data_IF_687496013773
#
_entry.id   IF_687496013773
#
_cell.length_a   1.000
_cell.length_b   1.000
_cell.length_c   1.000
_cell.angle_alpha   90.00
_cell.angle_beta   90.00
_cell.angle_gamma   90.00
#
_symmetry.space_group_name_H-M   'P 1'
#
loop_
_entity.id
_entity.type
_entity.pdbx_description
1 polymer ?
#
# COMPACT_ATOMS: atom_id res chain seq x y z
N UNK A 1 -11.55 -1.29 -24.36
CA UNK A 1 -10.32 -1.59 -24.77
C UNK A 1 -9.71 -2.82 -24.29
N UNK A 2 -9.48 -4.27 -24.15
CA UNK A 2 -8.70 -5.50 -23.24
C UNK A 2 -7.68 -4.64 -23.22
N UNK A 3 -7.21 -5.37 -21.77
CA UNK A 3 -5.90 -5.23 -20.95
C UNK A 3 -5.96 -6.59 -20.75
N UNK A 4 -4.54 -6.96 -21.36
CA UNK A 4 -3.60 -8.37 -21.29
C UNK A 4 -2.61 -7.87 -19.83
N UNK A 5 -2.93 -9.26 -18.87
CA UNK A 5 -1.98 -9.23 -17.60
C UNK A 5 -0.50 -9.51 -18.42
N UNK A 6 0.47 -8.05 -18.07
CA UNK A 6 2.18 -8.66 -18.24
C UNK A 6 3.20 -9.09 -17.14
N UNK A 7 2.43 -8.84 -15.91
CA UNK A 7 3.20 -9.25 -14.74
C UNK A 7 2.09 -9.26 -13.63
N UNK A 8 1.98 -10.55 -12.70
CA UNK A 8 1.79 -10.63 -11.43
C UNK A 8 2.86 -10.92 -10.37
N UNK A 9 2.53 -10.41 -9.23
CA UNK A 9 3.05 -11.22 -7.53
C UNK A 9 2.27 -10.67 -6.94
N UNK A 10 3.04 -11.51 -5.83
CA UNK A 10 2.53 -11.30 -4.16
C UNK A 10 3.39 -10.80 -3.53
N UNK A 11 3.84 -10.25 -2.32
CA UNK A 11 4.64 -10.14 -1.48
C UNK A 11 4.03 -9.76 0.09
N UNK A 12 4.93 -10.80 1.28
CA UNK A 12 4.33 -11.05 2.27
C UNK A 12 5.28 -9.97 3.72
N UNK A 13 5.06 -9.63 4.02
CA UNK A 13 6.02 -9.01 5.19
C UNK A 13 5.09 -9.25 6.95
N UNK A 14 6.41 -9.45 7.91
CA UNK A 14 6.08 -9.24 9.13
C UNK A 14 6.67 -8.12 9.76
N UNK A 15 5.84 -7.17 10.64
CA UNK A 15 6.14 -6.20 11.24
C UNK A 15 5.95 -6.64 12.84
N UNK A 16 7.24 -6.55 13.34
CA UNK A 16 7.40 -7.10 14.83
C UNK A 16 7.47 -6.28 15.71
N UNK A 17 6.59 -6.30 16.79
CA UNK A 17 6.09 -5.33 17.76
C UNK A 17 5.96 -5.88 18.85
N UNK A 18 7.08 -5.73 19.85
CA UNK A 18 7.44 -6.26 20.97
C UNK A 18 5.74 -5.97 21.88
N UNK A 19 5.37 -6.63 22.68
CA UNK A 19 4.35 -5.89 23.83
C UNK A 19 3.30 -5.46 23.14
N UNK A 20 2.87 -5.51 21.81
CA UNK A 20 1.68 -4.70 20.66
C UNK A 20 0.33 -6.18 21.51
N UNK A 21 -0.48 -6.20 21.99
CA UNK A 21 -1.35 -6.86 22.11
C UNK A 21 -2.50 -6.87 21.01
N UNK A 22 -2.87 -8.03 20.51
CA UNK A 22 -3.86 -7.84 18.90
C UNK A 22 -5.30 -6.94 18.98
N UNK A 23 -5.67 -6.90 20.58
CA UNK A 23 -6.84 -5.74 20.73
C UNK A 23 -6.61 -4.44 20.34
N UNK A 24 -5.41 -4.10 20.74
CA UNK A 24 -4.31 -2.63 20.78
C UNK A 24 -4.60 -2.08 19.08
N UNK A 25 -3.66 -3.27 18.68
CA UNK A 25 -3.32 -2.98 17.14
C UNK A 25 -4.52 -3.33 16.01
N UNK A 26 -5.70 -3.67 16.63
CA UNK A 26 -7.16 -4.14 16.07
C UNK A 26 -7.19 -2.48 16.17
N UNK A 27 -7.55 -2.23 17.22
CA UNK A 27 -8.12 -0.24 17.49
C UNK A 27 -7.38 0.55 16.75
N UNK A 28 -6.07 0.29 16.38
CA UNK A 28 -5.42 1.23 15.34
C UNK A 28 -5.81 1.35 13.66
N UNK A 29 -6.24 -0.23 13.48
CA UNK A 29 -6.46 -0.75 11.71
C UNK A 29 -8.14 -0.40 11.47
N UNK A 30 -9.00 -0.19 13.00
CA UNK A 30 -10.10 0.51 12.64
C UNK A 30 -10.59 1.88 12.72
N UNK A 31 -9.22 2.79 12.25
CA UNK A 31 -9.02 3.87 12.18
C UNK A 31 -8.55 4.53 10.60
N UNK A 32 -9.17 4.45 9.36
CA UNK A 32 -8.65 3.63 8.14
C UNK A 32 -7.79 4.71 7.64
N UNK A 33 -7.93 6.09 8.14
CA UNK A 33 -7.18 7.49 8.04
C UNK A 33 -5.83 7.69 8.72
N UNK A 34 -6.08 6.87 9.99
CA UNK A 34 -4.63 6.79 11.25
C UNK A 34 -3.55 5.98 10.32
N UNK A 35 -3.93 4.69 9.77
CA UNK A 35 -3.46 3.38 8.98
C UNK A 35 -3.01 3.89 7.94
N UNK A 36 -3.35 5.00 7.37
CA UNK A 36 -2.95 4.97 5.88
C UNK A 36 -2.08 6.24 5.90
N UNK A 37 -2.12 6.93 6.85
CA UNK A 37 -1.69 8.23 7.38
C UNK A 37 0.04 7.95 7.65
N UNK A 38 -0.16 6.62 8.51
CA UNK A 38 1.26 5.79 9.00
C UNK A 38 2.02 5.19 7.69
N UNK A 39 0.78 4.05 7.02
CA UNK A 39 1.76 3.93 5.74
C UNK A 39 2.01 4.92 4.78
N UNK A 40 1.85 5.68 4.51
CA UNK A 40 2.07 6.80 3.31
C UNK A 40 2.64 8.01 3.85
N UNK A 41 3.29 8.74 2.97
CA UNK A 41 3.66 10.39 3.75
C UNK A 41 2.57 10.83 3.70
N UNK A 42 2.24 11.38 4.84
CA UNK A 42 0.76 12.34 4.94
C UNK A 42 0.60 13.58 4.23
N UNK A 43 1.46 14.04 3.84
CA UNK A 43 1.99 15.50 3.15
C UNK A 43 1.36 15.06 1.49
N UNK A 44 1.40 14.03 1.11
CA UNK A 44 1.11 13.66 -0.45
C UNK A 44 -0.01 12.85 -0.19
N UNK A 45 -0.75 12.60 0.98
CA UNK A 45 -2.08 11.50 1.17
C UNK A 45 -3.21 12.90 1.33
N UNK A 46 -4.25 13.07 0.34
CA UNK A 46 -5.38 14.12 0.56
C UNK A 46 -6.79 13.05 0.86
N UNK A 47 -7.58 12.96 1.96
CA UNK A 47 -8.59 12.52 2.37
C UNK A 47 -9.87 12.83 1.49
N UNK A 48 -10.63 12.00 0.76
CA UNK A 48 -11.63 11.93 -0.31
C UNK A 48 -13.05 11.79 0.52
N UNK A 49 -12.81 11.19 1.34
CA UNK A 49 -14.18 10.88 2.26
C UNK A 49 -14.50 9.14 2.19
N UNK A 50 -15.34 8.87 2.78
CA UNK A 50 -15.48 7.27 2.58
C UNK A 50 -14.72 6.09 2.62
N UNK A 51 -13.47 6.37 3.71
CA UNK A 51 -12.12 5.31 3.53
C UNK A 51 -11.54 5.18 2.09
N UNK A 52 -11.72 6.52 1.34
CA UNK A 52 -11.04 6.82 0.12
C UNK A 52 -9.70 7.78 0.77
N UNK A 53 -8.59 7.46 -0.26
CA UNK A 53 -7.64 8.26 -0.25
C UNK A 53 -6.56 8.37 -1.30
N UNK A 54 -6.56 9.42 -2.04
CA UNK A 54 -5.83 10.01 -3.13
C UNK A 54 -4.04 10.12 -2.51
N UNK A 55 -3.31 9.72 -3.45
CA UNK A 55 -1.62 9.62 -2.90
C UNK A 55 -0.45 9.76 -4.05
N UNK A 56 0.13 11.11 -4.13
CA UNK A 56 0.79 11.43 -5.02
C UNK A 56 2.50 10.94 -4.60
N UNK A 57 2.55 10.03 -5.34
CA UNK A 57 4.27 8.95 -4.91
C UNK A 57 5.20 10.30 -5.53
N UNK A 58 6.32 9.99 -4.94
CA UNK A 58 7.56 11.34 -5.37
C UNK A 58 7.77 10.37 -7.15
N UNK A 59 8.20 11.51 -7.94
CA UNK A 59 8.81 11.57 -9.17
C UNK A 59 9.80 10.16 -8.97
N UNK A 60 10.10 9.05 -9.68
CA UNK A 60 10.89 7.87 -10.05
C UNK A 60 11.41 8.03 -11.31
N UNK A 61 12.94 7.38 -11.73
CA UNK A 61 13.23 6.99 -13.06
C UNK A 61 12.79 5.59 -13.54
N UNK A 62 12.36 5.29 -14.33
CA UNK A 62 12.17 3.73 -15.21
C UNK A 62 13.08 3.72 -16.48
N UNK A 63 14.07 3.34 -16.62
CA UNK A 63 15.01 3.87 -18.07
C UNK A 63 14.98 5.55 -18.26
N UNK A 64 14.55 5.96 -18.76
CA UNK A 64 14.41 6.97 -19.11
C UNK A 64 13.47 8.16 -19.16
N UNK A 65 12.38 7.58 -18.53
CA UNK A 65 11.14 8.30 -18.02
C UNK A 65 10.98 8.25 -16.82
N UNK A 66 10.53 9.88 -16.18
CA UNK A 66 10.53 10.02 -15.08
C UNK A 66 9.13 9.89 -14.94
N UNK A 67 8.62 9.10 -14.17
CA UNK A 67 7.17 8.94 -13.59
C UNK A 67 6.82 9.28 -12.30
N UNK A 68 5.23 9.77 -12.40
CA UNK A 68 4.77 9.85 -10.83
C UNK A 68 3.37 9.44 -10.83
N UNK A 69 3.55 8.53 -10.07
CA UNK A 69 2.30 7.43 -9.89
C UNK A 69 1.95 8.77 -8.84
N UNK A 70 -0.02 8.81 -9.18
CA UNK A 70 -0.99 9.19 -8.34
C UNK A 70 -1.82 7.84 -8.32
N UNK A 71 -2.57 7.67 -7.08
CA UNK A 71 -3.16 6.21 -7.27
C UNK A 71 -4.28 6.73 -5.87
N UNK A 72 -5.35 6.36 -6.16
CA UNK A 72 -6.77 6.36 -4.95
C UNK A 72 -7.05 4.96 -4.34
N UNK A 73 -7.14 4.68 -3.63
CA UNK A 73 -6.94 3.83 -2.46
C UNK A 73 -8.26 3.75 -2.09
N UNK A 74 -9.27 2.58 -1.58
CA UNK A 74 -9.90 2.37 -0.73
C UNK A 74 -9.49 1.71 0.41
N UNK A 75 -9.95 2.44 1.79
CA UNK A 75 -8.93 1.36 2.90
C UNK A 75 -10.01 1.24 3.70
N UNK A 76 -10.64 -0.10 4.47
CA UNK A 76 -11.59 -0.16 5.25
C UNK A 76 -11.10 -1.42 5.85
N UNK A 77 -11.60 -1.50 7.75
CA UNK A 77 -11.32 -2.49 8.59
C UNK A 77 -12.66 -3.59 7.80
N UNK A 78 -11.84 -4.96 7.88
CA UNK A 78 -13.02 -6.35 8.04
C UNK A 78 -12.85 -7.01 8.86
N UNK A 79 -14.59 -7.29 9.26
CA UNK A 79 -14.52 -8.17 10.23
C UNK A 79 -14.42 -9.63 9.58
N UNK A 80 -14.36 -9.79 8.44
CA UNK A 80 -14.06 -10.79 8.00
C UNK A 80 -12.65 -11.85 7.98
N UNK A 81 -12.00 -10.62 7.49
CA UNK A 81 -10.87 -11.48 7.63
C UNK A 81 -10.02 -10.69 8.90
N UNK A 82 -10.51 -10.22 9.61
CA UNK A 82 -9.85 -9.34 10.84
C UNK A 82 -8.74 -8.30 10.38
N UNK A 83 -8.77 -7.79 9.42
CA UNK A 83 -7.54 -6.85 8.97
C UNK A 83 -8.20 -5.92 8.19
N UNK A 84 -7.10 -5.28 8.22
CA UNK A 84 -7.22 -3.83 6.96
C UNK A 84 -7.04 -3.97 5.90
N UNK A 85 -8.46 -3.83 5.05
CA UNK A 85 -8.35 -3.88 3.46
C UNK A 85 -8.23 -3.13 2.82
N UNK A 86 -6.74 -2.86 1.54
CA UNK A 86 -6.65 -1.87 0.85
C UNK A 86 -6.50 -2.00 -0.26
N UNK A 87 -7.13 -0.94 -1.43
CA UNK A 87 -7.71 -1.80 -2.56
C UNK A 87 -7.03 -0.62 -3.47
N UNK A 88 -6.48 -0.59 -4.70
CA UNK A 88 -6.53 0.92 -5.75
C UNK A 88 -7.91 0.62 -6.71
N UNK A 89 -8.24 1.88 -6.54
CA UNK A 89 -9.69 1.56 -7.01
C UNK A 89 -9.41 2.55 -8.47
N UNK A 90 -7.88 3.46 -8.56
CA UNK A 90 -7.76 3.91 -9.82
C UNK A 90 -6.04 4.27 -9.80
N UNK A 91 -5.57 4.27 -10.81
CA UNK A 91 -4.10 4.78 -10.60
C UNK A 91 -3.65 5.09 -12.40
N UNK A 92 -3.16 6.66 -11.99
CA UNK A 92 -2.29 7.51 -12.73
C UNK A 92 -1.04 7.41 -13.29
N UNK A 93 -0.56 6.77 -14.45
CA UNK A 93 0.84 7.11 -14.25
C UNK A 93 1.24 8.41 -15.06
N UNK A 94 1.94 9.20 -14.49
CA UNK A 94 2.18 10.58 -15.17
C UNK A 94 3.12 10.35 -15.52
N UNK A 95 3.89 11.51 -16.73
CA UNK A 95 5.15 11.01 -17.39
C UNK A 95 5.82 10.21 -18.11
N UNK A 96 4.49 8.80 -19.09
CA UNK A 96 4.10 8.26 -19.81
C UNK A 96 4.29 8.99 -21.30
N UNK A 97 3.81 10.07 -21.18
CA UNK A 97 3.07 10.64 -22.48
C UNK A 97 1.88 10.08 -23.13
N UNK A 98 2.01 9.95 -24.27
CA UNK A 98 0.80 9.07 -24.82
C UNK A 98 1.03 7.21 -24.09
N UNK A 99 1.62 7.11 -23.89
CA UNK A 99 1.41 5.21 -23.01
C UNK A 99 0.64 5.62 -21.71
N UNK A 100 0.75 6.83 -21.29
CA UNK A 100 -0.28 7.23 -19.88
C UNK A 100 -1.43 5.97 -19.89
N UNK A 101 -2.05 6.25 -20.41
CA UNK A 101 -3.55 5.08 -20.34
C UNK A 101 -3.39 3.48 -21.10
N UNK A 102 -2.28 3.60 -21.02
CA UNK A 102 -2.05 2.13 -22.04
C UNK A 102 -1.56 1.36 -21.18
N UNK A 103 -1.01 1.42 -19.69
CA UNK A 103 -0.66 0.61 -18.59
C UNK A 103 -1.49 1.23 -17.90
N UNK A 104 -2.19 -0.16 -16.81
CA UNK A 104 -2.63 0.08 -15.49
C UNK A 104 -2.10 -0.93 -14.82
N UNK A 105 -2.47 -0.32 -13.50
CA UNK A 105 -1.21 -1.05 -12.22
C UNK A 105 -2.82 -0.89 -11.02
N UNK A 106 -3.13 -2.30 -11.11
CA UNK A 106 -3.87 -2.83 -9.77
C UNK A 106 -2.97 -3.30 -8.40
N UNK A 107 -3.80 -3.27 -7.28
CA UNK A 107 -2.97 -3.41 -6.53
C UNK A 107 -3.94 -4.15 -4.94
N UNK A 108 -3.66 -4.80 -4.33
CA UNK A 108 -4.94 -4.99 -2.95
C UNK A 108 -3.71 -5.15 -2.12
N UNK A 109 -3.93 -5.18 -0.15
CA UNK A 109 -3.09 -5.18 0.14
C UNK A 109 -4.11 -5.68 1.58
N UNK A 110 -3.91 -6.26 2.50
CA UNK A 110 -4.46 -6.81 4.04
C UNK A 110 -3.18 -6.76 4.82
N UNK A 111 -3.67 -6.18 6.34
CA UNK A 111 -2.80 -5.93 6.88
C UNK A 111 -3.78 -6.88 8.38
N UNK A 112 -3.29 -7.52 8.87
CA UNK A 112 -3.92 -8.56 9.86
C UNK A 112 -3.34 -8.28 11.49
N UNK A 113 -3.57 -7.60 12.12
CA UNK A 113 -2.69 -7.59 13.27
C UNK A 113 -3.39 -9.21 14.04
N UNK A 114 -1.63 -9.43 14.86
CA UNK A 114 -1.91 -10.92 15.29
C UNK A 114 -0.99 -10.15 16.76
N UNK A 115 -0.46 -11.13 17.76
CA UNK A 115 -0.01 -11.09 18.95
C UNK A 115 1.54 -10.38 18.82
N UNK A 116 1.84 -9.40 19.23
CA UNK A 116 3.23 -8.64 18.80
C UNK A 116 3.94 -8.45 17.62
N UNK A 117 2.78 -8.51 16.36
CA UNK A 117 3.07 -8.61 14.99
C UNK A 117 1.98 -7.84 14.30
N UNK A 118 2.39 -7.63 13.03
CA UNK A 118 1.63 -7.42 11.66
C UNK A 118 1.76 -8.05 10.71
N UNK A 119 0.63 -9.32 10.05
CA UNK A 119 1.08 -9.45 8.65
C UNK A 119 0.44 -8.98 8.06
N UNK A 120 1.37 -8.59 7.24
CA UNK A 120 0.82 -7.39 5.56
C UNK A 120 1.03 -8.67 4.37
N UNK A 121 0.26 -8.27 3.54
CA UNK A 121 -0.11 -9.44 2.23
C UNK A 121 -0.84 -8.20 1.05
N UNK A 122 0.64 -8.66 0.23
CA UNK A 122 -0.14 -7.51 -0.97
C UNK A 122 -0.16 -8.70 -2.08
N UNK A 123 -0.85 -8.35 -3.08
CA UNK A 123 -0.78 -8.63 -4.65
C UNK A 123 -1.22 -7.56 -5.23
N UNK A 124 0.00 -7.25 -6.98
CA UNK A 124 -0.44 -6.41 -7.60
C UNK A 124 -0.08 -7.09 -8.79
N UNK A 125 -0.24 -6.31 -9.95
CA UNK A 125 -0.42 -6.85 -11.50
C UNK A 125 -0.39 -5.50 -12.25
N UNK A 126 0.37 -6.15 -13.15
CA UNK A 126 0.59 -5.21 -14.66
C UNK A 126 -0.08 -5.58 -15.22
N UNK A 127 -1.04 -4.25 -16.08
CA UNK A 127 -1.43 -4.98 -17.10
C UNK A 127 -1.44 -3.79 -18.71
N UNK A 128 -1.37 -4.01 -19.62
CA UNK A 128 -0.99 -3.21 -20.52
C UNK A 128 -2.52 -3.72 -21.94
N UNK A 129 -2.80 -2.33 -22.13
CA UNK A 129 -3.69 -2.15 -23.51
C UNK A 129 -3.53 -3.23 -24.81
N UNK A 130 -4.10 -3.48 -25.55
CA UNK A 130 -3.91 -4.30 -26.43
C UNK A 130 -3.62 -3.36 -27.76
N UNK A 131 -3.82 -2.04 -27.94
CA UNK A 131 -3.33 -1.03 -28.77
C UNK A 131 -2.38 -0.40 -28.22
N UNK A 132 -1.67 -0.21 -27.19
CA UNK A 132 -0.55 0.13 -26.58
C UNK A 132 0.91 0.04 -27.73
N UNK A 133 1.30 0.89 -28.12
CA UNK A 133 2.52 1.17 -28.78
C UNK A 133 4.29 -0.30 -27.92
N UNK A 134 3.46 0.19 -27.31
CA UNK A 134 4.72 -1.02 -26.23
C UNK A 134 4.39 -3.08 -26.65
N UNK A 135 3.12 -2.71 -27.35
CA UNK A 135 2.94 -4.19 -28.09
C UNK A 135 4.15 -4.54 -28.99
N UNK A 136 4.54 -3.64 -29.66
CA UNK A 136 5.70 -3.76 -30.95
C UNK A 136 7.14 -4.15 -29.97
N UNK A 137 6.93 -4.38 -28.68
CA UNK A 137 8.14 -4.75 -27.91
C UNK A 137 8.21 -5.97 -27.83
N UNK A 138 9.73 -6.55 -27.73
CA UNK A 138 9.31 -8.29 -27.84
C UNK A 138 8.67 -8.81 -25.74
N UNK A 139 7.79 -9.73 -26.04
CA UNK A 139 6.93 -10.41 -25.11
C UNK A 139 7.93 -10.10 -23.73
N UNK A 140 8.49 -11.33 -23.60
CA UNK A 140 9.84 -10.87 -23.17
C UNK A 140 10.56 -9.96 -22.60
N UNK A 141 10.46 -8.77 -23.08
CA UNK A 141 11.14 -7.73 -22.40
C UNK A 141 10.01 -7.13 -21.76
N UNK A 142 8.73 -6.78 -22.38
CA UNK A 142 7.57 -6.23 -21.60
C UNK A 142 7.37 -6.78 -20.23
N UNK A 143 7.33 -8.34 -20.44
CA UNK A 143 7.10 -8.99 -18.71
C UNK A 143 8.75 -8.77 -17.99
N UNK A 144 9.46 -8.66 -18.31
CA UNK A 144 10.73 -8.46 -17.36
C UNK A 144 10.80 -6.52 -16.86
N UNK A 145 10.14 -5.79 -17.14
CA UNK A 145 10.00 -4.63 -17.03
C UNK A 145 8.86 -4.49 -16.06
N UNK A 146 7.59 -4.70 -16.54
CA UNK A 146 6.48 -5.14 -15.51
C UNK A 146 7.00 -5.55 -14.56
N UNK A 147 7.64 -6.66 -13.88
CA UNK A 147 7.84 -7.53 -13.04
C UNK A 147 8.89 -6.66 -12.29
N UNK A 148 9.97 -6.14 -12.99
CA UNK A 148 10.80 -5.24 -12.16
C UNK A 148 10.04 -4.10 -11.27
N UNK A 149 9.20 -3.36 -12.47
CA UNK A 149 8.27 -2.36 -11.45
C UNK A 149 7.58 -2.73 -10.15
N UNK A 150 6.59 -3.93 -10.34
CA UNK A 150 6.07 -4.66 -9.13
C UNK A 150 7.36 -4.78 -8.05
N UNK A 151 8.74 -5.23 -8.47
CA UNK A 151 9.20 -5.63 -7.51
C UNK A 151 9.83 -3.92 -6.63
N UNK A 152 9.77 -2.98 -7.15
CA UNK A 152 10.12 -1.51 -6.87
C UNK A 152 8.97 -1.14 -5.61
N UNK A 153 7.84 -1.41 -6.14
CA UNK A 153 6.33 -0.99 -5.60
C UNK A 153 6.75 -1.69 -4.28
N UNK A 154 7.30 -3.18 -4.38
CA UNK A 154 6.85 -4.10 -2.74
C UNK A 154 8.29 -3.50 -1.78
N UNK A 155 9.25 -3.89 -2.35
CA UNK A 155 10.41 -3.01 -1.68
C UNK A 155 10.34 -1.54 -1.04
N UNK A 156 9.57 -1.10 -1.87
CA UNK A 156 8.20 0.46 -1.14
C UNK A 156 7.57 0.19 -0.31
N UNK A 157 6.69 -0.98 -0.54
CA UNK A 157 5.63 -1.08 0.67
C UNK A 157 5.96 -1.61 2.12
N UNK A 158 7.08 -2.71 1.65
CA UNK A 158 8.13 -3.49 2.95
C UNK A 158 8.71 -2.34 3.64
N UNK A 159 9.40 -1.08 3.06
CA UNK A 159 9.82 -0.62 3.58
C UNK A 159 8.84 0.40 4.59
N UNK A 160 7.95 0.63 3.93
CA UNK A 160 6.95 2.10 4.48
C UNK A 160 6.18 1.05 5.74
N UNK A 161 5.88 -0.21 5.67
CA UNK A 161 5.59 -1.02 6.98
C UNK A 161 6.42 -0.90 7.88
N UNK A 162 7.50 -1.63 7.35
CA UNK A 162 8.80 -1.55 8.56
C UNK A 162 9.26 -0.53 8.85
N UNK A 163 8.99 1.14 8.55
CA UNK A 163 9.61 1.92 8.91
C UNK A 163 8.32 3.06 9.42
N UNK A 164 7.39 3.57 8.87
CA UNK A 164 6.01 4.44 9.34
C UNK A 164 5.21 4.03 9.76
N UNK A 165 4.72 2.83 9.66
CA UNK A 165 3.56 2.03 9.67
C UNK A 165 4.19 1.47 11.44
N UNK A 166 5.66 0.83 11.47
CA UNK A 166 5.90 0.14 12.75
C UNK A 166 6.12 1.35 13.64
N UNK A 167 6.85 2.66 13.55
CA UNK A 167 6.87 3.73 14.58
C UNK A 167 5.67 3.91 14.47
N UNK A 168 4.55 4.13 13.85
CA UNK A 168 3.12 4.45 14.81
C UNK A 168 2.57 3.92 15.44
N UNK A 169 2.57 2.25 14.92
CA UNK A 169 1.96 0.77 15.55
C UNK A 169 2.92 1.08 17.73
N UNK A 170 4.04 1.08 17.50
CA UNK A 170 4.73 1.26 18.92
C UNK A 170 4.52 2.63 19.99
N UNK A 171 4.02 3.42 18.93
CA UNK A 171 3.68 5.01 19.33
C UNK A 171 2.39 4.72 20.38
N UNK A 172 1.54 3.90 19.22
CA UNK A 172 0.61 3.97 19.76
C UNK A 172 0.14 2.66 20.78
N UNK A 173 0.74 1.69 21.12
CA UNK A 173 0.83 0.99 21.81
C UNK A 173 1.53 1.48 23.47
N UNK A 174 2.48 2.33 23.13
CA UNK A 174 2.81 3.24 24.31
C UNK A 174 1.65 4.18 24.74
N UNK A 175 0.94 4.55 23.82
CA UNK A 175 -0.23 5.59 24.70
C UNK A 175 -1.22 4.74 25.19
N UNK A 176 -1.79 3.54 24.54
CA UNK A 176 -2.55 3.12 25.35
C UNK A 176 -2.06 2.36 26.95
N UNK A 177 -1.01 1.81 26.98
CA UNK A 177 -0.08 1.56 28.24
C UNK A 177 -0.17 2.83 29.40
N UNK A 178 0.34 4.11 28.68
CA UNK A 178 0.46 5.11 29.38
C UNK A 178 -1.54 4.99 30.24
N UNK A 179 -2.43 5.32 29.23
CA UNK A 179 -3.86 5.44 29.54
C UNK A 179 -4.21 4.60 30.00
N UNK A 180 -3.85 2.97 30.59
CA UNK A 180 -4.30 1.65 31.35
C UNK A 180 -3.58 2.55 32.77
N UNK A 181 -2.17 2.58 32.95
CA UNK A 181 -1.27 3.22 33.87
C UNK A 181 -2.24 4.39 34.69
N UNK A 182 -3.00 5.19 34.15
CA UNK A 182 -3.33 6.85 34.64
C UNK A 182 -4.71 5.67 35.08
N UNK A 183 -5.43 5.08 34.90
CA UNK A 183 -6.67 4.62 35.09
C UNK A 183 -6.64 3.91 36.66
N UNK A 184 -5.40 3.18 36.17
CA UNK A 184 -5.07 2.69 37.67
C UNK A 184 -4.60 3.32 38.71
N UNK A 185 -4.60 4.27 38.59
CA UNK A 185 -3.61 5.26 39.87
C UNK A 185 -5.09 6.24 40.12
N UNK A 186 -6.01 6.15 39.64
CA UNK A 186 -7.59 7.18 39.83
C UNK A 186 -8.71 6.02 40.97
N UNK A 187 -8.44 4.58 40.77
CA UNK A 187 -8.88 3.66 41.28
C UNK A 187 -8.30 2.93 43.12
#
# INVERSE_FOLDING_TARGET
MPFACLAEASHCCTVALPGGEKAVLRRFFQRPKRSMAALLTRQRMDCKGDGRFLYASRPFQILRFEIRPEVLFAAQWSDQSQGLEIAFEDCWIHGLGAMQNAIRFECTALLVPKEECVEAQARAMVLLSSDSPLTALPTGLRQRLAAQALQLVFVRLERRCQGGLKRALLDWIAEDAMGRADLNRES
#
